data_IF_240908317976
#
_entry.id   IF_240908317976
#
_cell.length_a   1.000
_cell.length_b   1.000
_cell.length_c   1.000
_cell.angle_alpha   90.00
_cell.angle_beta   90.00
_cell.angle_gamma   90.00
#
_symmetry.space_group_name_H-M   'P 1'
#
loop_
_entity.id
_entity.type
_entity.pdbx_description
1 polymer ?
#
# COMPACT_ATOMS: atom_id res chain seq x y z
N UNK A 1 -0.38 -6.97 -7.55
CA UNK A 1 0.16 -6.80 -6.19
C UNK A 1 0.80 -7.84 -5.87
N UNK A 2 1.94 -7.88 -4.09
CA UNK A 2 2.67 -8.82 -4.28
C UNK A 2 2.17 -9.39 -2.42
N UNK A 3 2.82 -9.99 -1.89
CA UNK A 3 2.22 -10.61 -0.41
C UNK A 3 2.98 -11.65 -0.18
N UNK A 4 4.05 -11.47 1.32
CA UNK A 4 5.03 -12.41 1.51
C UNK A 4 5.47 -11.83 2.55
N UNK A 5 6.16 -12.57 3.48
CA UNK A 5 6.94 -11.91 4.72
C UNK A 5 7.50 -11.47 4.60
N UNK A 6 7.86 -10.64 5.75
CA UNK A 6 8.33 -9.59 5.89
C UNK A 6 9.99 -9.69 6.01
N UNK A 7 10.27 -10.79 6.21
CA UNK A 7 12.09 -10.79 6.23
C UNK A 7 12.56 -11.20 4.51
N UNK A 8 11.70 -12.00 3.82
CA UNK A 8 11.88 -11.70 2.50
C UNK A 8 11.70 -10.63 1.92
N UNK A 9 11.20 -9.60 2.42
CA UNK A 9 10.79 -7.83 1.76
C UNK A 9 11.82 -7.71 0.61
N UNK A 10 13.20 -8.09 1.20
CA UNK A 10 15.23 -7.52 0.80
C UNK A 10 15.02 -7.94 -0.88
N UNK A 11 14.29 -9.33 -1.04
CA UNK A 11 14.18 -10.26 -2.36
C UNK A 11 13.41 -8.83 -3.35
N UNK A 12 12.58 -8.14 -2.93
CA UNK A 12 12.23 -7.28 -3.85
C UNK A 12 12.50 -5.61 -3.89
N UNK A 13 14.19 -5.85 -4.13
CA UNK A 13 14.49 -4.63 -4.20
C UNK A 13 14.75 -4.05 -5.33
N UNK A 14 14.76 -5.09 -6.62
CA UNK A 14 14.82 -5.08 -8.01
C UNK A 14 13.63 -4.20 -8.54
N UNK A 15 12.43 -4.63 -7.86
CA UNK A 15 11.19 -3.68 -8.64
C UNK A 15 10.97 -2.09 -7.95
N UNK A 16 11.94 -1.66 -6.79
CA UNK A 16 12.42 -0.73 -6.96
C UNK A 16 13.24 -0.19 -5.67
N UNK A 17 14.75 0.44 -5.97
CA UNK A 17 15.62 0.82 -5.12
C UNK A 17 15.24 1.12 -3.68
N UNK A 18 14.32 1.98 -3.58
CA UNK A 18 14.06 2.50 -2.82
C UNK A 18 13.71 0.99 -1.22
N UNK A 19 12.88 -0.38 -1.59
CA UNK A 19 12.42 -1.08 -0.66
C UNK A 19 13.88 -1.50 0.26
N UNK A 20 15.08 -0.88 0.01
CA UNK A 20 16.15 -1.44 0.19
C UNK A 20 16.60 -0.43 1.55
N UNK A 21 15.54 0.33 1.60
CA UNK A 21 15.82 1.82 2.86
C UNK A 21 14.87 1.43 3.66
N UNK A 22 13.50 0.56 2.79
CA UNK A 22 12.65 -0.12 4.03
C UNK A 22 12.86 -1.17 4.78
N UNK A 23 13.84 -1.69 4.25
CA UNK A 23 14.27 -2.85 4.95
C UNK A 23 15.29 -2.87 5.95
N UNK A 24 15.77 -1.52 5.92
CA UNK A 24 16.96 -1.09 6.65
C UNK A 24 16.07 -0.47 7.73
N UNK A 25 15.13 0.60 7.65
CA UNK A 25 14.15 1.13 8.60
C UNK A 25 13.49 0.02 9.50
N UNK A 26 12.91 -1.30 8.96
CA UNK A 26 12.18 -1.67 9.62
C UNK A 26 13.37 -2.87 10.49
N UNK A 27 14.57 -3.04 10.19
CA UNK A 27 15.93 -3.75 11.31
C UNK A 27 16.18 -2.77 11.82
N UNK A 28 16.13 -1.22 12.03
CA UNK A 28 16.66 -0.34 13.19
C UNK A 28 15.06 0.09 14.14
N UNK A 29 14.22 -0.48 13.61
CA UNK A 29 12.58 -0.16 14.76
C UNK A 29 12.05 -1.23 14.45
N UNK A 30 11.68 -1.25 15.79
CA UNK A 30 10.08 -1.90 16.13
C UNK A 30 9.30 -1.28 16.00
N UNK A 31 8.25 -2.05 15.32
CA UNK A 31 6.88 -0.77 15.06
C UNK A 31 5.74 -1.58 15.77
N UNK A 32 6.05 -2.36 16.92
CA UNK A 32 4.99 -2.45 17.72
C UNK A 32 5.52 -1.33 18.74
N UNK A 33 6.74 -0.88 19.30
CA UNK A 33 6.79 0.13 20.10
C UNK A 33 6.53 1.07 19.61
N UNK A 34 6.91 1.79 18.26
CA UNK A 34 6.83 2.97 17.63
C UNK A 34 5.18 3.46 18.60
N UNK A 35 5.50 5.06 18.38
CA UNK A 35 4.19 5.67 18.39
C UNK A 35 3.59 5.83 16.61
N UNK A 36 2.02 6.20 16.63
CA UNK A 36 1.69 6.74 15.42
C UNK A 36 2.14 7.91 14.79
N UNK A 37 2.16 7.75 13.85
CA UNK A 37 2.72 9.06 12.88
C UNK A 37 3.60 8.99 11.58
N UNK A 38 4.00 10.55 11.41
CA UNK A 38 4.91 9.95 9.83
C UNK A 38 6.15 10.48 10.10
N UNK A 39 6.53 9.17 9.48
CA UNK A 39 8.18 8.89 9.87
C UNK A 39 9.26 9.45 8.41
N UNK A 40 9.47 10.37 8.05
CA UNK A 40 10.52 10.83 6.98
C UNK A 40 12.06 9.51 6.96
N UNK A 41 12.10 8.70 5.76
CA UNK A 41 12.81 8.17 5.23
C UNK A 41 14.10 8.95 4.71
N UNK A 42 13.78 9.05 3.41
CA UNK A 42 13.93 9.68 2.56
C UNK A 42 13.30 10.95 1.79
N UNK A 43 13.26 12.23 2.44
CA UNK A 43 12.32 13.23 2.10
C UNK A 43 10.50 12.64 2.11
N UNK A 44 10.12 13.59 0.66
CA UNK A 44 8.82 13.08 0.11
C UNK A 44 9.04 11.71 -0.63
N UNK A 45 10.08 11.14 -1.05
CA UNK A 45 9.99 9.81 -2.44
C UNK A 45 10.12 8.88 -1.07
N UNK A 46 10.21 8.66 -0.08
CA UNK A 46 9.77 7.33 1.07
C UNK A 46 9.65 7.97 2.68
N UNK A 47 8.47 7.51 2.76
CA UNK A 47 7.91 7.88 4.71
C UNK A 47 6.84 6.69 5.05
N UNK A 48 7.06 6.51 6.26
CA UNK A 48 6.01 5.48 6.73
C UNK A 48 4.90 6.20 7.59
N UNK A 49 3.66 5.87 7.37
CA UNK A 49 2.97 6.33 7.98
C UNK A 49 2.28 4.58 9.05
N UNK A 50 2.48 5.45 10.16
CA UNK A 50 2.29 4.83 11.47
C UNK A 50 1.11 4.87 12.12
N UNK A 51 0.12 3.71 12.28
CA UNK A 51 -1.22 4.38 12.32
C UNK A 51 -2.24 3.19 12.81
N UNK A 52 -3.47 3.50 13.91
CA UNK A 52 -4.26 2.61 14.55
C UNK A 52 -5.91 3.11 13.45
N UNK A 53 -5.96 2.28 12.48
CA UNK A 53 -6.75 2.72 11.97
C UNK A 53 -8.30 1.80 12.27
N UNK A 54 -9.58 2.33 12.07
CA UNK A 54 -10.62 1.85 12.51
C UNK A 54 -10.79 0.36 11.93
N UNK A 55 -11.75 -0.17 11.91
CA UNK A 55 -12.59 -1.65 11.08
C UNK A 55 -12.94 -0.83 10.16
N UNK A 56 -13.12 -1.32 8.89
CA UNK A 56 -14.52 -1.65 7.80
C UNK A 56 -14.36 -3.32 7.60
N UNK A 57 -15.97 -3.23 6.93
CA UNK A 57 -16.09 -4.65 6.47
C UNK A 57 -15.97 -4.75 4.71
N UNK A 58 -16.51 -5.70 4.21
CA UNK A 58 -16.23 -5.79 2.80
C UNK A 58 -17.71 -5.05 2.33
N UNK A 59 -18.30 -4.39 3.26
CA UNK A 59 -19.87 -3.54 2.44
C UNK A 59 -19.07 -2.15 2.56
N UNK A 60 -18.29 -2.04 3.53
CA UNK A 60 -18.13 -0.40 3.75
C UNK A 60 -16.48 -0.11 3.28
N UNK A 61 -16.02 -0.97 2.88
CA UNK A 61 -14.67 -0.92 2.77
C UNK A 61 -14.80 -0.06 0.59
N UNK A 62 -13.56 0.57 0.66
CA UNK A 62 -13.80 1.27 -0.73
C UNK A 62 -12.36 1.34 -1.31
N UNK A 63 -12.53 1.09 -2.56
CA UNK A 63 -11.29 0.50 -3.49
C UNK A 63 -10.48 1.75 -3.63
N UNK A 64 -9.33 2.10 -3.58
CA UNK A 64 -8.31 2.91 -3.72
C UNK A 64 -7.28 2.90 -4.81
N UNK A 65 -6.39 4.10 -5.29
CA UNK A 65 -5.41 3.90 -6.66
C UNK A 65 -4.48 4.70 -5.84
N UNK A 66 -3.20 4.72 -6.07
CA UNK A 66 -2.50 5.89 -5.84
C UNK A 66 -1.69 6.27 -7.38
N UNK A 67 -0.95 6.96 -7.86
CA UNK A 67 -0.48 7.23 -9.01
C UNK A 67 1.35 7.34 -8.51
N UNK A 68 1.57 8.37 -7.95
CA UNK A 68 2.66 8.81 -7.43
C UNK A 68 3.77 8.08 -6.85
N UNK A 69 3.18 7.00 -5.81
CA UNK A 69 3.25 6.30 -5.07
C UNK A 69 2.80 4.89 -5.03
N UNK A 70 3.75 4.00 -4.95
CA UNK A 70 3.53 2.53 -4.36
C UNK A 70 3.20 2.36 -2.73
N UNK A 71 2.05 1.41 -2.31
CA UNK A 71 2.26 1.23 -1.03
C UNK A 71 2.60 -0.11 -0.40
N UNK A 72 3.34 -0.29 0.68
CA UNK A 72 4.15 -1.56 1.07
C UNK A 72 3.04 -1.16 2.71
N UNK A 73 2.29 -1.89 2.89
CA UNK A 73 1.15 -2.43 3.64
C UNK A 73 1.65 -3.51 5.01
N UNK A 74 2.18 -3.46 6.48
CA UNK A 74 2.34 -4.14 6.86
C UNK A 74 1.14 -4.31 8.18
N UNK A 75 0.78 -5.17 8.34
CA UNK A 75 -0.56 -5.63 8.93
C UNK A 75 0.39 -5.74 10.63
N UNK A 76 0.04 -4.78 11.51
CA UNK A 76 0.69 -4.94 12.94
C UNK A 76 0.47 -5.98 14.54
N UNK A 77 -1.15 -5.32 14.78
CA UNK A 77 -1.83 -6.21 15.97
C UNK A 77 -2.47 -7.14 15.72
N UNK A 78 -2.85 -7.32 14.42
CA UNK A 78 -4.22 -8.52 14.02
C UNK A 78 -3.95 -8.54 11.86
N UNK A 79 -4.75 -9.33 12.16
CA UNK A 79 -4.80 -9.87 10.60
C UNK A 79 -5.47 -8.72 9.57
N UNK A 80 -5.43 -8.08 8.54
CA UNK A 80 -5.99 -7.61 7.58
C UNK A 80 -6.32 -7.95 6.45
N UNK A 81 -7.79 -7.94 6.03
CA UNK A 81 -8.01 -8.43 4.50
C UNK A 81 -7.77 -7.27 3.56
N UNK A 82 -7.42 -7.02 2.70
CA UNK A 82 -7.45 -6.08 1.45
C UNK A 82 -8.39 -6.79 0.61
N UNK A 83 -9.08 -5.96 0.12
CA UNK A 83 -10.25 -5.98 -1.55
C UNK A 83 -9.28 -6.13 -2.30
N UNK A 84 -8.96 -6.58 -3.50
CA UNK A 84 -8.27 -6.18 -4.80
C UNK A 84 -8.66 -5.73 -5.97
N UNK A 85 -8.80 -4.88 -6.90
CA UNK A 85 -8.81 -5.26 -8.16
C UNK A 85 -7.85 -4.64 -9.13
N UNK A 86 -7.82 -4.92 -10.61
CA UNK A 86 -6.14 -4.51 -11.13
C UNK A 86 -7.22 -2.90 -12.06
N UNK A 87 -6.37 -1.55 -12.15
CA UNK A 87 -6.66 -0.75 -12.52
C UNK A 87 -7.40 -0.71 -13.75
N UNK A 88 -7.14 -1.38 -14.76
CA UNK A 88 -7.63 -1.89 -16.21
C UNK A 88 -9.15 -2.08 -15.89
N UNK A 89 -9.75 -2.85 -14.92
CA UNK A 89 -11.13 -3.24 -14.85
C UNK A 89 -12.26 -2.05 -13.65
N UNK A 90 -11.61 -1.00 -13.92
CA UNK A 90 -11.85 -0.10 -12.56
C UNK A 90 -12.43 1.09 -13.81
N UNK A 91 -13.33 2.10 -13.15
CA UNK A 91 -14.50 2.88 -13.69
C UNK A 91 -13.42 4.29 -13.70
N UNK A 92 -13.23 5.23 -14.60
CA UNK A 92 -12.49 5.95 -14.28
C UNK A 92 -13.31 7.08 -13.07
N UNK A 93 -12.62 7.39 -12.23
CA UNK A 93 -12.73 8.74 -11.11
C UNK A 93 -11.68 9.46 -11.03
N UNK A 94 -11.92 10.73 -10.09
CA UNK A 94 -11.52 11.81 -10.13
C UNK A 94 -10.49 11.50 -9.19
N UNK A 95 -9.18 11.85 -9.77
CA UNK A 95 -7.91 12.47 -8.94
C UNK A 95 -8.14 13.33 -8.13
N UNK A 96 -6.72 13.21 -6.47
CA UNK A 96 -7.01 13.65 -5.94
C UNK A 96 -5.59 14.04 -5.92
N UNK A 97 -4.51 14.74 -6.45
CA UNK A 97 -3.45 15.08 -6.64
C UNK A 97 -2.70 15.47 -5.32
N UNK A 98 -3.16 15.99 -4.82
CA UNK A 98 -2.90 16.58 -3.23
C UNK A 98 -2.69 15.27 -2.33
N UNK A 99 -3.56 14.63 -2.53
CA UNK A 99 -3.57 13.01 -1.66
C UNK A 99 -2.91 11.88 -1.65
N UNK A 100 -2.10 12.26 -3.31
CA UNK A 100 -2.32 11.25 -4.53
C UNK A 100 -3.05 9.61 -4.05
N UNK A 101 -4.35 10.36 -4.51
CA UNK A 101 -5.21 8.91 -4.59
C UNK A 101 -6.73 8.73 -5.28
N UNK A 102 -7.27 8.09 -5.75
CA UNK A 102 -8.19 8.09 -6.51
C UNK A 102 -9.19 6.98 -5.36
N UNK A 103 -10.16 7.52 -5.62
CA UNK A 103 -11.46 6.59 -4.45
C UNK A 103 -12.71 6.34 -5.44
N UNK A 104 -12.85 5.04 -5.41
CA UNK A 104 -13.66 4.26 -6.19
C UNK A 104 -15.09 4.03 -5.68
N UNK A 105 -15.33 4.90 -4.97
CA UNK A 105 -17.29 4.62 -4.26
C UNK A 105 -17.43 3.41 -4.05
N UNK A 106 -18.71 3.27 -4.39
CA UNK A 106 -19.14 2.01 -4.59
C UNK A 106 -18.57 0.28 -5.33
N UNK A 107 -17.85 1.09 -6.05
CA UNK A 107 -17.35 -0.27 -6.97
C UNK A 107 -16.51 -1.50 -5.75
N UNK A 108 -17.30 -2.29 -6.07
CA UNK A 108 -16.53 -3.76 -5.33
C UNK A 108 -15.24 -4.36 -5.76
N UNK A 109 -14.64 -4.52 -4.74
CA UNK A 109 -13.48 -5.15 -5.34
C UNK A 109 -13.44 -6.48 -6.34
N UNK A 110 -12.52 -7.39 -6.65
CA UNK A 110 -13.07 -8.41 -7.71
C UNK A 110 -12.75 -9.73 -6.55
N UNK A 111 -11.67 -9.57 -6.09
CA UNK A 111 -11.02 -10.72 -4.71
C UNK A 111 -10.53 -10.16 -3.49
N UNK A 112 -10.48 -10.58 -2.52
CA UNK A 112 -9.86 -10.36 -1.32
C UNK A 112 -9.00 -11.24 -0.84
N UNK A 113 -7.58 -10.91 0.02
CA UNK A 113 -6.77 -11.63 0.54
C UNK A 113 -6.68 -10.71 1.91
N UNK A 114 -6.09 -11.90 2.79
CA UNK A 114 -6.10 -11.48 4.26
C UNK A 114 -4.02 -12.13 4.04
N UNK A 115 -3.43 -10.55 5.21
CA UNK A 115 -2.58 -10.94 5.19
C UNK A 115 -1.86 -10.33 6.91
N UNK A 116 -1.62 -11.57 7.35
CA UNK A 116 -1.17 -11.56 8.38
C UNK A 116 0.16 -10.80 9.44
N UNK A 117 0.30 -10.36 10.73
CA UNK A 117 1.26 -9.96 11.21
C UNK A 117 2.43 -10.62 11.05
N UNK A 118 3.21 -9.92 10.90
CA UNK A 118 4.70 -10.48 9.91
C UNK A 118 4.46 -11.00 8.47
N UNK A 119 3.81 -10.42 7.64
CA UNK A 119 3.75 -10.33 6.36
C UNK A 119 3.64 -8.78 5.46
N UNK A 120 3.66 -8.55 5.04
CA UNK A 120 3.13 -7.45 4.02
C UNK A 120 2.66 -7.49 2.93
N UNK A 121 1.63 -6.51 2.02
CA UNK A 121 1.27 -6.73 0.71
C UNK A 121 2.41 -5.10 -0.14
N UNK A 122 2.55 -4.98 -1.07
CA UNK A 122 3.04 -4.34 -2.00
C UNK A 122 1.65 -3.86 -3.02
N UNK A 123 1.32 -2.79 -3.02
CA UNK A 123 0.37 -2.23 -4.28
C UNK A 123 1.13 -1.38 -5.04
N UNK A 124 1.28 -1.55 -6.38
CA UNK A 124 1.38 -1.17 -7.21
C UNK A 124 0.40 0.15 -7.36
N UNK A 125 0.87 1.19 -8.85
CA UNK A 125 -0.39 2.26 -8.91
C UNK A 125 -1.10 1.43 -9.87
N UNK A 126 -1.20 0.63 -10.24
CA UNK A 126 -1.93 -0.31 -11.45
C UNK A 126 -2.55 -1.02 -10.38
N UNK A 127 -2.58 -1.40 -8.87
CA UNK A 127 -3.62 -2.24 -7.78
C UNK A 127 -4.04 -1.54 -7.27
N UNK A 128 -5.69 -1.39 -7.59
CA UNK A 128 -7.03 -1.20 -6.96
C UNK A 128 -6.73 -2.24 -5.74
N UNK A 129 -6.64 -1.27 -4.22
CA UNK A 129 -6.90 -1.53 -3.28
C UNK A 129 -7.69 -1.39 -1.74
N UNK A 130 -8.59 -1.88 -1.53
CA UNK A 130 -9.39 -1.30 -0.40
C UNK A 130 -8.74 -2.16 0.99
N UNK A 131 -8.54 -1.09 2.11
CA UNK A 131 -7.91 -1.83 3.19
C UNK A 131 -8.52 -1.52 4.41
N UNK A 132 -7.70 -2.31 5.02
CA UNK A 132 -8.70 -1.71 6.76
C UNK A 132 -10.04 -2.66 7.10
N UNK A 133 -10.07 -4.06 6.31
CA UNK A 133 -11.08 -5.01 6.63
C UNK A 133 -10.21 -6.22 7.73
N UNK A 134 -10.93 -6.05 8.80
CA UNK A 134 -10.53 -6.52 10.05
C UNK A 134 -11.65 -7.36 10.67
N UNK A 135 -11.87 -7.77 11.64
CA UNK A 135 -12.53 -8.58 12.76
C UNK A 135 -12.68 -7.67 14.07
N UNK A 136 -11.24 -7.12 14.43
CA UNK A 136 -11.33 -6.33 15.32
C UNK A 136 -12.01 -5.09 15.00
N UNK A 137 -11.83 -4.08 16.28
CA UNK A 137 -12.69 -2.60 16.52
C UNK A 137 -11.63 -2.15 15.73
N UNK A 138 -10.20 -1.90 15.58
CA UNK A 138 -9.27 -0.77 15.17
C UNK A 138 -7.64 -1.97 14.59
N UNK A 139 -6.76 -1.52 13.95
CA UNK A 139 -5.58 -2.03 13.46
C UNK A 139 -4.68 -0.72 13.65
N UNK A 140 -3.72 -1.69 14.48
CA UNK A 140 -2.15 -0.62 14.75
C UNK A 140 -1.70 -1.79 12.85
N UNK A 141 -1.17 -0.47 12.38
CA UNK A 141 -0.24 -1.10 10.74
C UNK A 141 0.93 0.04 10.56
N UNK A 142 1.43 -0.06 9.63
CA UNK A 142 2.80 0.43 8.83
C UNK A 142 2.49 0.80 7.24
N UNK A 143 2.01 1.82 6.63
CA UNK A 143 1.90 1.99 5.41
C UNK A 143 3.27 2.82 4.38
N UNK A 144 4.14 2.12 4.20
CA UNK A 144 5.27 2.43 3.66
C UNK A 144 4.96 3.38 2.37
N UNK A 145 5.08 4.36 2.10
CA UNK A 145 4.66 5.01 1.05
C UNK A 145 6.13 5.12 0.07
N UNK A 146 6.47 4.82 -1.27
CA UNK A 146 7.58 4.37 -2.11
C UNK A 146 7.45 5.00 -3.31
N UNK A 147 8.10 6.01 -3.48
CA UNK A 147 8.16 6.83 -4.89
C UNK A 147 7.86 6.10 -5.84
N UNK A 148 6.99 5.82 -6.96
CA UNK A 148 6.41 4.80 -7.86
C UNK A 148 8.25 4.44 -9.21
N UNK A 149 8.07 5.73 -9.54
CA UNK A 149 9.23 6.24 -10.42
C UNK A 149 10.57 6.41 -9.56
N UNK A 150 11.11 5.80 -9.40
CA UNK A 150 12.42 6.14 -8.29
C UNK A 150 13.39 5.36 -9.43
N UNK A 151 14.18 6.11 -10.17
CA UNK A 151 15.60 6.05 -11.45
C UNK A 151 14.78 5.29 -12.17
N UNK A 152 13.74 4.96 -12.72
CA UNK A 152 14.10 4.54 -14.47
C UNK A 152 13.49 5.74 -15.64
N UNK A 153 14.55 6.06 -16.33
CA UNK A 153 15.18 7.43 -17.04
C UNK A 153 14.02 7.04 -17.86
N UNK A 154 13.14 7.44 -18.39
CA UNK A 154 12.36 7.79 -19.39
C UNK A 154 10.68 7.74 -18.54
N UNK A 155 10.17 8.81 -19.13
CA UNK A 155 8.64 9.13 -18.93
C UNK A 155 7.56 8.29 -19.65
N UNK A 156 7.37 6.98 -19.32
CA UNK A 156 5.84 6.57 -20.19
C UNK A 156 4.47 6.36 -19.09
N UNK A 157 4.29 7.36 -19.14
CA UNK A 157 2.72 7.74 -18.46
C UNK A 157 2.28 6.00 -18.35
N UNK A 158 1.88 5.40 -17.55
CA UNK A 158 1.00 4.31 -17.52
C UNK A 158 -0.76 4.78 -17.82
N UNK A 159 -0.58 4.80 -19.46
CA UNK A 159 -2.13 5.16 -19.68
C UNK A 159 -3.11 3.71 -19.53
N UNK A 160 -4.22 3.98 -19.59
CA UNK A 160 -4.91 2.38 -19.66
C UNK A 160 -5.41 1.75 -20.56
N UNK A 161 -4.02 2.10 -21.97
CA UNK A 161 -3.91 1.46 -23.11
C UNK A 161 -3.28 0.35 -22.92
N UNK A 162 -2.35 0.19 -21.62
CA UNK A 162 -1.32 -0.75 -20.94
C UNK A 162 -1.30 -2.14 -20.59
N UNK A 163 -2.92 -2.45 -20.30
CA UNK A 163 -3.50 -3.37 -19.73
C UNK A 163 -4.58 -4.21 -20.86
N UNK A 164 -4.72 -4.20 -22.06
CA UNK A 164 -5.03 -5.01 -23.06
C UNK A 164 -3.72 -6.00 -23.47
#
# INVERSE_FOLDING_TARGET
MIIDTVENLGKYTTLNPLIADVVEFLKNHDLHTMEEGKYTIKGNDLFVNLQVAKQRTKDTAFLETHIEMVDIQIPITCAETFGYSPLCDLPAFEYNAEKDITKYGDTKPQTYVTVNPGQFAIFMPQDGHAPCIIEESEIKKAIFKVKAEYNYGNEEKISKEACC
#
